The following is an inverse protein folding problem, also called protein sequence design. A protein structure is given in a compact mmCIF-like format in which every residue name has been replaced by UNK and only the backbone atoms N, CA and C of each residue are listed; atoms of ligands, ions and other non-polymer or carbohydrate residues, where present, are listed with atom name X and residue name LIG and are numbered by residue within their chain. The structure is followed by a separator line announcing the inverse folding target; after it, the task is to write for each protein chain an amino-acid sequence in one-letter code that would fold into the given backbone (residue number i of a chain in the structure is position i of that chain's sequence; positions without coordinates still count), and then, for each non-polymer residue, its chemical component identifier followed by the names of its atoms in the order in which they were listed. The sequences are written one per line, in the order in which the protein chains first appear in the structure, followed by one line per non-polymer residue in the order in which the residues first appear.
data_IF_148045081382
#
_entry.id   IF_148045081382
#
_cell.length_a   1.000
_cell.length_b   1.000
_cell.length_c   1.000
_cell.angle_alpha   90.00
_cell.angle_beta   90.00
_cell.angle_gamma   90.00
#
_symmetry.space_group_name_H-M   'P 1'
#
loop_
_entity.id
_entity.type
_entity.pdbx_description
1 polymer ?
#
# COMPACT_ATOMS: atom_id res chain seq x y z
N UNK A 1 -0.19 -20.40 -5.01
CA UNK A 1 -0.15 -18.75 -5.98
C UNK A 1 0.62 -19.13 -6.63
N UNK A 2 0.61 -18.92 -8.39
CA UNK A 2 1.51 -18.24 -9.18
C UNK A 2 2.31 -17.23 -8.95
N UNK A 3 3.58 -17.21 -9.27
CA UNK A 3 4.31 -16.00 -8.84
C UNK A 3 3.86 -14.55 -9.60
N UNK A 4 3.55 -14.47 -10.35
CA UNK A 4 2.65 -13.46 -11.25
C UNK A 4 1.53 -13.40 -10.61
N UNK A 5 0.41 -13.73 -9.59
CA UNK A 5 -0.86 -13.16 -8.87
C UNK A 5 0.43 -12.34 -7.75
N UNK A 6 1.39 -12.46 -7.06
CA UNK A 6 2.05 -11.79 -5.64
C UNK A 6 2.59 -10.56 -6.58
N UNK A 7 3.23 -10.66 -7.33
CA UNK A 7 3.73 -9.35 -8.18
C UNK A 7 2.74 -8.33 -8.50
N UNK A 8 1.62 -9.01 -9.06
CA UNK A 8 0.47 -8.21 -9.59
C UNK A 8 0.11 -7.27 -8.10
N UNK A 9 -0.52 -8.58 -6.99
CA UNK A 9 -1.00 -7.52 -5.79
C UNK A 9 -0.42 -6.80 -5.40
N UNK A 10 1.17 -7.19 -5.32
CA UNK A 10 2.18 -6.02 -5.02
C UNK A 10 2.27 -4.52 -5.43
N UNK A 11 2.18 -4.85 -6.84
CA UNK A 11 2.21 -3.82 -7.55
C UNK A 11 1.09 -2.73 -7.32
N UNK A 12 0.15 -3.52 -6.71
CA UNK A 12 -1.38 -2.54 -7.21
C UNK A 12 -1.05 -1.61 -5.33
N UNK A 13 -0.90 -3.03 -4.47
CA UNK A 13 -0.75 -1.99 -2.99
C UNK A 13 0.22 -1.10 -3.59
N UNK A 14 1.12 -0.95 -4.13
CA UNK A 14 2.19 0.06 -3.70
C UNK A 14 1.54 1.29 -4.83
N UNK A 15 0.75 0.67 -6.21
CA UNK A 15 -0.18 2.07 -6.88
C UNK A 15 -0.76 2.64 -5.79
N UNK A 16 -2.12 1.78 -4.92
CA UNK A 16 -2.64 2.76 -3.98
C UNK A 16 -2.09 3.66 -3.21
N UNK A 17 -1.01 2.40 -2.62
CA UNK A 17 -0.41 3.65 -1.14
C UNK A 17 0.52 5.03 -1.54
N UNK A 18 0.97 5.06 -3.47
CA UNK A 18 0.94 6.21 -3.74
C UNK A 18 0.51 7.40 -4.58
N UNK A 19 -0.59 6.85 -4.61
CA UNK A 19 -2.18 7.53 -5.41
C UNK A 19 -2.69 8.09 -4.45
N UNK A 20 -2.54 7.22 -3.29
CA UNK A 20 -3.08 8.50 -1.44
C UNK A 20 -1.98 9.27 -1.17
N UNK A 21 -0.91 8.61 -1.07
CA UNK A 21 -0.09 9.70 -1.01
C UNK A 21 -0.10 11.03 -1.64
N UNK A 22 -0.06 11.08 -2.82
CA UNK A 22 -0.23 12.07 -3.46
C UNK A 22 -2.02 13.09 -3.58
N UNK A 23 -2.69 12.07 -2.96
CA UNK A 23 -3.86 13.10 -2.77
C UNK A 23 -4.51 13.59 -1.52
N UNK A 24 -3.79 12.94 -0.94
CA UNK A 24 -4.07 13.05 0.68
C UNK A 24 -3.49 14.87 0.80
N UNK A 25 -2.82 15.15 0.44
CA UNK A 25 -2.25 17.04 1.17
C UNK A 25 -3.08 17.65 0.31
N UNK A 26 -4.22 17.08 -0.86
CA UNK A 26 -5.31 17.75 -1.39
C UNK A 26 -7.04 18.30 -0.73
N UNK A 27 -7.02 17.19 -0.06
CA UNK A 27 -7.77 16.70 1.17
C UNK A 27 -8.50 17.95 2.29
N UNK A 28 -9.55 18.07 1.93
CA UNK A 28 -9.92 18.73 3.38
C UNK A 28 -10.18 18.12 4.63
N UNK A 29 -9.32 18.27 5.71
CA UNK A 29 -9.55 17.39 6.82
C UNK A 29 -10.89 17.54 7.36
N UNK A 30 -11.14 16.72 7.91
CA UNK A 30 -12.54 15.94 8.57
C UNK A 30 -13.51 16.16 7.39
N UNK A 31 -13.33 15.60 5.84
CA UNK A 31 -14.31 14.92 5.14
C UNK A 31 -14.37 13.55 5.61
N UNK A 32 -15.35 12.78 4.78
CA UNK A 32 -15.11 11.32 4.65
C UNK A 32 -14.45 11.15 3.77
N UNK A 33 -14.16 11.78 2.17
CA UNK A 33 -12.85 11.53 1.53
C UNK A 33 -11.59 11.46 2.56
N UNK A 34 -11.29 12.21 3.09
CA UNK A 34 -9.76 12.53 3.93
C UNK A 34 -10.03 11.07 4.57
N UNK A 35 -10.67 11.09 5.04
CA UNK A 35 -10.67 9.41 6.60
C UNK A 35 -10.60 8.19 5.84
N UNK A 36 -11.02 8.14 4.28
CA UNK A 36 -11.03 7.15 3.30
C UNK A 36 -9.55 6.92 2.78
N UNK A 37 -9.42 8.09 2.70
CA UNK A 37 -7.76 7.81 2.32
C UNK A 37 -6.52 7.49 2.66
N UNK A 38 -6.58 8.24 4.11
CA UNK A 38 -5.97 8.13 5.06
C UNK A 38 -6.05 6.77 5.28
N UNK A 39 -7.12 5.55 5.56
CA UNK A 39 -7.10 4.69 5.65
C UNK A 39 -6.77 3.82 4.26
N UNK A 40 -7.10 3.82 3.28
CA UNK A 40 -6.29 3.40 2.66
C UNK A 40 -5.12 3.56 2.24
N UNK A 41 -4.59 4.84 2.42
CA UNK A 41 -2.92 4.92 2.77
C UNK A 41 -2.22 3.44 3.54
N UNK A 42 -2.82 3.43 4.97
CA UNK A 42 -2.65 2.62 5.75
C UNK A 42 -2.35 1.23 5.61
N UNK A 43 -3.44 0.98 4.79
CA UNK A 43 -3.80 -0.45 4.23
C UNK A 43 -2.81 -0.88 3.21
N UNK A 44 -2.42 0.40 2.59
CA UNK A 44 -1.65 0.19 0.82
C UNK A 44 -0.24 0.06 2.06
N UNK A 45 0.45 1.15 2.82
CA UNK A 45 1.61 0.70 3.99
C UNK A 45 1.80 -0.37 4.30
N UNK A 46 0.62 -1.35 5.12
CA UNK A 46 1.25 -2.38 5.84
C UNK A 46 1.34 -3.52 4.92
N UNK A 47 0.25 -3.44 3.99
CA UNK A 47 0.46 -4.41 2.57
C UNK A 47 2.19 -4.64 2.48
N UNK A 48 2.71 -3.42 1.98
CA UNK A 48 3.87 -3.11 1.41
C UNK A 48 4.87 -3.52 2.06
N UNK A 49 4.83 -3.34 3.30
CA UNK A 49 5.72 -3.65 4.91
C UNK A 49 5.78 -4.92 4.71
N UNK A 50 4.52 -5.48 4.96
CA UNK A 50 4.52 -7.26 5.03
C UNK A 50 4.84 -7.70 3.62
N UNK A 51 5.15 -7.80 2.81
CA UNK A 51 5.70 -8.28 1.02
C UNK A 51 7.12 -7.96 1.43
N UNK A 52 7.36 -6.53 1.80
CA UNK A 52 9.23 -6.32 2.03
C UNK A 52 9.74 -6.96 3.27
N UNK A 53 8.92 -7.56 4.05
CA UNK A 53 9.86 -8.45 5.31
C UNK A 53 9.90 -9.38 4.88
N UNK A 54 8.91 -10.11 4.18
CA UNK A 54 8.83 -11.78 3.54
C UNK A 54 9.64 -11.59 2.82
N UNK A 55 10.02 -10.79 2.19
CA UNK A 55 11.27 -11.11 0.41
C UNK A 55 11.83 -10.51 1.40
N UNK A 56 12.70 -10.10 2.47
CA UNK A 56 13.70 -9.73 3.00
C UNK A 56 13.81 -11.57 3.96
N UNK A 57 12.97 -11.64 4.81
CA UNK A 57 13.04 -13.01 5.55
C UNK A 57 13.57 -14.08 4.45
N UNK A 58 13.18 -14.43 3.37
CA UNK A 58 13.06 -15.47 2.08
C UNK A 58 14.48 -15.36 1.41
N UNK A 59 15.46 -13.93 1.75
CA UNK A 59 16.51 -13.58 1.15
C UNK A 59 17.66 -13.50 2.31
N UNK A 60 17.28 -14.61 3.10
CA UNK A 60 18.16 -14.73 4.49
C UNK A 60 18.52 -16.46 4.25
N UNK A 61 19.88 -16.52 3.47
CA UNK A 61 20.49 -18.01 3.80
C UNK A 61 20.04 -18.98 4.60
#
# INVERSE_FOLDING_TARGET
MSPGTGQAFFRIAVFITLASLAVLPFLTPGTAEFVVDVLALAVGLASVAVVAVLARWSARP
#
